data_IF_225343444323
#
_entry.id   IF_225343444323
#
_cell.length_a   1.000
_cell.length_b   1.000
_cell.length_c   1.000
_cell.angle_alpha   90.00
_cell.angle_beta   90.00
_cell.angle_gamma   90.00
#
_symmetry.space_group_name_H-M   'P 1'
#
loop_
_entity.id
_entity.type
_entity.pdbx_description
1 polymer ?
#
# COMPACT_ATOMS: atom_id res chain seq x y z
N UNK A 1 -68.29 -36.90 -26.11
CA UNK A 1 -67.63 -35.42 -26.22
C UNK A 1 -67.15 -35.25 -25.07
N UNK A 2 -65.79 -34.63 -25.04
CA UNK A 2 -64.46 -34.94 -24.51
C UNK A 2 -64.61 -32.89 -24.35
N UNK A 3 -64.81 -33.11 -22.92
CA UNK A 3 -64.62 -31.16 -22.14
C UNK A 3 -63.04 -31.20 -21.79
N UNK A 4 -62.92 -30.27 -22.36
CA UNK A 4 -61.45 -29.66 -22.03
C UNK A 4 -61.26 -28.99 -21.07
N UNK A 5 -60.60 -29.39 -20.46
CA UNK A 5 -60.08 -28.36 -19.23
C UNK A 5 -59.26 -27.50 -19.35
N UNK A 6 -59.71 -26.34 -19.70
CA UNK A 6 -59.15 -25.18 -19.89
C UNK A 6 -59.23 -23.80 -18.74
N UNK A 7 -59.96 -24.22 -17.63
CA UNK A 7 -59.72 -23.63 -16.87
C UNK A 7 -58.82 -24.09 -15.76
N UNK A 8 -58.28 -25.23 -15.95
CA UNK A 8 -57.22 -25.43 -14.82
C UNK A 8 -55.76 -25.18 -15.07
N UNK A 9 -55.31 -25.78 -16.77
CA UNK A 9 -54.79 -24.97 -17.44
C UNK A 9 -53.85 -23.62 -17.27
N UNK A 10 -55.06 -22.89 -17.15
CA UNK A 10 -54.71 -21.34 -17.12
C UNK A 10 -54.48 -20.88 -15.07
N UNK A 11 -54.92 -21.90 -14.80
CA UNK A 11 -54.55 -21.32 -13.01
C UNK A 11 -53.20 -21.58 -12.71
N UNK A 12 -52.63 -23.09 -12.98
CA UNK A 12 -51.46 -23.58 -12.83
C UNK A 12 -50.77 -23.07 -13.80
N UNK A 13 -50.37 -22.61 -15.08
CA UNK A 13 -49.76 -21.68 -15.43
C UNK A 13 -49.96 -20.23 -15.26
N UNK A 14 -50.59 -19.57 -14.23
CA UNK A 14 -50.81 -18.16 -13.73
C UNK A 14 -50.05 -18.46 -12.53
N UNK A 15 -49.93 -19.32 -11.51
CA UNK A 15 -49.20 -20.08 -10.47
C UNK A 15 -47.94 -20.06 -10.51
N UNK A 16 -47.23 -21.37 -11.70
CA UNK A 16 -45.77 -21.31 -12.42
C UNK A 16 -45.41 -19.47 -12.57
N UNK A 17 -45.93 -18.34 -13.27
CA UNK A 17 -45.55 -17.61 -13.20
C UNK A 17 -45.19 -16.59 -12.36
N UNK A 18 -46.40 -17.02 -11.52
CA UNK A 18 -45.90 -16.13 -9.98
C UNK A 18 -44.98 -16.26 -9.22
N UNK A 19 -44.39 -17.83 -9.34
CA UNK A 19 -43.60 -18.61 -8.79
C UNK A 19 -42.15 -17.90 -9.49
N UNK A 20 -42.05 -18.11 -10.99
CA UNK A 20 -40.88 -17.52 -11.85
C UNK A 20 -40.56 -16.17 -10.98
N UNK A 21 -41.71 -15.59 -11.24
CA UNK A 21 -41.36 -14.04 -10.65
C UNK A 21 -40.94 -13.56 -9.48
N UNK A 22 -41.34 -14.81 -8.36
CA UNK A 22 -40.31 -14.57 -7.21
C UNK A 22 -38.86 -15.07 -6.96
N UNK A 23 -38.48 -15.82 -7.96
CA UNK A 23 -37.19 -16.23 -8.05
C UNK A 23 -36.23 -15.83 -9.22
N UNK A 24 -37.03 -14.39 -9.66
CA UNK A 24 -36.59 -13.80 -10.74
C UNK A 24 -36.10 -12.36 -9.84
N UNK A 25 -37.17 -11.93 -8.50
CA UNK A 25 -37.02 -10.73 -7.45
C UNK A 25 -36.00 -11.11 -6.94
N UNK A 26 -35.95 -12.23 -6.41
CA UNK A 26 -35.11 -13.00 -5.26
C UNK A 26 -33.64 -12.73 -6.24
N UNK A 27 -33.28 -14.44 -7.51
CA UNK A 27 -31.96 -13.95 -7.67
C UNK A 27 -31.43 -12.37 -8.76
N UNK A 28 -32.42 -11.69 -8.86
CA UNK A 28 -32.02 -10.20 -8.93
C UNK A 28 -31.27 -9.42 -7.64
N UNK A 29 -31.89 -9.70 -6.33
CA UNK A 29 -31.37 -8.94 -5.11
C UNK A 29 -30.41 -10.33 -4.91
N UNK A 30 -29.92 -10.71 -5.10
CA UNK A 30 -28.72 -11.52 -4.75
C UNK A 30 -27.46 -11.45 -5.83
N UNK A 31 -27.63 -10.68 -7.36
CA UNK A 31 -27.03 -10.18 -8.14
C UNK A 31 -27.09 -8.81 -8.18
N UNK A 32 -27.56 -7.96 -7.43
CA UNK A 32 -27.21 -6.47 -7.05
C UNK A 32 -26.35 -6.93 -5.60
N UNK A 33 -26.85 -7.74 -4.97
CA UNK A 33 -25.50 -7.56 -3.67
C UNK A 33 -24.27 -8.09 -4.33
N UNK A 34 -23.93 -9.18 -4.99
CA UNK A 34 -23.51 -9.78 -5.86
C UNK A 34 -22.15 -8.27 -7.01
N UNK A 35 -22.98 -7.64 -7.53
CA UNK A 35 -22.32 -6.72 -7.87
C UNK A 35 -21.97 -5.54 -6.84
N UNK A 36 -22.70 -5.24 -6.13
CA UNK A 36 -22.39 -3.90 -4.68
C UNK A 36 -20.85 -4.89 -3.98
N UNK A 37 -21.28 -6.04 -3.76
CA UNK A 37 -19.74 -6.59 -3.18
C UNK A 37 -18.55 -6.26 -3.86
N UNK A 38 -18.48 -6.41 -5.27
CA UNK A 38 -17.71 -6.22 -5.97
C UNK A 38 -16.88 -4.84 -6.69
N UNK A 39 -18.44 -3.81 -6.31
CA UNK A 39 -17.53 -2.54 -6.08
C UNK A 39 -16.75 -2.49 -4.91
N UNK A 40 -17.17 -2.76 -3.84
CA UNK A 40 -16.15 -2.68 -2.68
C UNK A 40 -14.82 -3.31 -2.89
N UNK A 41 -14.83 -4.42 -3.48
CA UNK A 41 -13.52 -5.12 -3.58
C UNK A 41 -12.69 -4.03 -4.14
N UNK A 42 -13.17 -3.51 -5.29
CA UNK A 42 -12.64 -2.66 -6.74
C UNK A 42 -12.49 -1.33 -5.45
N UNK A 43 -13.09 -0.78 -4.61
CA UNK A 43 -12.74 0.47 -3.22
C UNK A 43 -11.24 -0.16 -2.30
N UNK A 44 -11.48 -1.41 -1.71
CA UNK A 44 -10.76 -2.02 -1.36
C UNK A 44 -9.12 -1.91 -1.63
N UNK A 45 -9.26 -2.04 -3.26
CA UNK A 45 -7.93 -2.25 -3.88
C UNK A 45 -7.24 -1.10 -4.56
N UNK A 46 -7.96 -0.02 -4.47
CA UNK A 46 -8.07 1.47 -4.76
C UNK A 46 -7.35 2.05 -3.25
N UNK A 47 -7.79 1.68 -1.97
CA UNK A 47 -7.16 2.29 -0.50
C UNK A 47 -6.06 1.39 -0.97
N UNK A 48 -5.91 0.13 -0.92
CA UNK A 48 -4.75 -0.65 -0.99
C UNK A 48 -3.58 -0.06 -2.08
N UNK A 49 -3.65 0.14 -2.84
CA UNK A 49 -3.21 0.65 -4.25
C UNK A 49 -2.22 2.09 -3.42
N UNK A 50 -3.42 3.02 -3.03
CA UNK A 50 -2.79 4.25 -2.04
C UNK A 50 -2.35 4.15 -1.12
N UNK A 51 -2.47 3.42 -0.31
CA UNK A 51 -1.72 2.95 0.69
C UNK A 51 -0.25 2.77 0.14
N UNK A 52 -0.24 1.48 -0.13
CA UNK A 52 1.36 0.91 -0.91
C UNK A 52 2.26 2.15 -1.39
N UNK A 53 1.12 2.89 -2.47
CA UNK A 53 2.37 4.32 -2.69
C UNK A 53 2.66 5.33 -1.30
N UNK A 54 1.28 5.69 0.23
CA UNK A 54 2.15 6.27 1.22
C UNK A 54 3.02 5.65 1.36
N UNK A 55 2.99 4.60 1.49
CA UNK A 55 4.18 3.20 2.22
C UNK A 55 5.37 3.72 1.33
N UNK A 56 5.16 3.72 0.51
CA UNK A 56 6.57 3.98 -0.33
C UNK A 56 7.04 5.13 -0.57
N UNK A 57 6.23 5.99 -0.29
CA UNK A 57 7.11 7.63 -0.25
C UNK A 57 7.41 7.63 1.38
N UNK A 58 6.62 6.85 2.55
CA UNK A 58 6.92 7.31 3.86
C UNK A 58 8.38 6.67 3.74
N UNK A 59 8.78 5.33 3.22
CA UNK A 59 10.39 4.88 3.26
C UNK A 59 11.30 5.39 2.70
N UNK A 60 10.98 5.97 1.53
CA UNK A 60 11.88 7.12 0.93
C UNK A 60 12.33 8.48 1.54
N UNK A 61 11.04 8.64 2.01
CA UNK A 61 11.16 10.29 2.84
C UNK A 61 11.47 9.96 4.42
N UNK A 62 11.96 8.94 5.28
CA UNK A 62 11.60 8.59 6.11
C UNK A 62 12.64 9.87 7.34
N UNK A 63 13.29 9.61 7.29
CA UNK A 63 14.36 10.62 7.82
C UNK A 63 13.39 11.86 8.12
N UNK A 64 13.19 12.87 7.10
CA UNK A 64 12.56 14.29 6.61
C UNK A 64 10.94 13.83 7.64
N UNK A 65 10.31 12.86 7.41
CA UNK A 65 8.93 12.66 8.72
C UNK A 65 9.21 12.52 9.64
N UNK A 66 10.20 11.57 9.96
CA UNK A 66 10.71 11.74 11.19
C UNK A 66 11.13 13.02 12.00
N UNK A 67 11.61 13.90 11.21
CA UNK A 67 12.04 15.40 11.69
C UNK A 67 10.99 16.12 11.90
N UNK A 68 9.92 16.04 10.65
CA UNK A 68 8.55 16.88 10.91
C UNK A 68 7.59 16.26 11.42
N UNK A 69 7.32 15.35 12.16
CA UNK A 69 6.14 14.53 13.38
C UNK A 69 6.61 14.92 14.61
N UNK A 70 6.13 14.48 15.42
CA UNK A 70 6.01 14.38 17.00
C UNK A 70 5.13 13.14 17.23
N UNK A 71 5.37 12.38 18.19
CA UNK A 71 3.79 11.48 18.69
C UNK A 71 2.85 11.64 18.54
N UNK A 72 2.05 12.74 18.93
CA UNK A 72 0.74 13.36 18.54
C UNK A 72 0.73 14.10 17.20
N UNK A 73 1.59 14.98 16.95
CA UNK A 73 1.74 15.97 15.72
C UNK A 73 1.86 15.20 14.57
N UNK A 74 0.96 15.29 13.41
CA UNK A 74 0.93 14.13 12.09
C UNK A 74 2.17 14.80 10.93
N UNK A 75 2.92 14.32 10.58
CA UNK A 75 2.84 15.01 9.02
C UNK A 75 1.83 14.07 8.14
N UNK A 76 1.22 15.09 7.29
CA UNK A 76 0.45 14.78 6.25
C UNK A 76 0.79 14.47 5.18
N UNK A 77 0.56 13.11 4.71
CA UNK A 77 0.59 12.69 3.22
C UNK A 77 -0.90 12.83 2.51
N UNK A 78 -1.28 13.41 1.07
CA UNK A 78 -2.03 13.56 0.38
C UNK A 78 -1.90 13.10 -0.88
N UNK A 79 -3.18 12.74 -1.57
CA UNK A 79 -3.33 12.04 -2.79
C UNK A 79 -2.40 12.99 -4.04
N UNK A 80 -2.43 14.19 -3.79
CA UNK A 80 -1.50 15.40 -4.72
C UNK A 80 -0.14 15.62 -3.93
N UNK A 81 0.25 15.29 -3.13
CA UNK A 81 1.72 15.27 -2.79
C UNK A 81 2.08 14.00 -3.29
N UNK A 82 1.80 12.33 -3.34
CA UNK A 82 1.99 11.17 -4.09
C UNK A 82 2.46 11.15 -5.44
N UNK A 83 1.04 11.86 -5.96
CA UNK A 83 1.07 12.63 -7.69
C UNK A 83 2.32 13.03 -8.01
N UNK A 84 2.79 14.50 -7.49
CA UNK A 84 3.31 16.00 -7.40
C UNK A 84 5.04 15.05 -7.55
N UNK A 85 4.89 13.91 -6.58
CA UNK A 85 6.53 12.81 -6.44
C UNK A 85 6.24 11.36 -7.03
N UNK A 86 5.47 11.47 -8.01
CA UNK A 86 5.54 10.09 -9.08
C UNK A 86 5.13 9.12 -7.85
N UNK A 87 4.63 8.55 -7.15
CA UNK A 87 4.43 7.61 -5.96
C UNK A 87 2.34 7.17 -6.94
N UNK A 88 2.15 8.07 -7.13
CA UNK A 88 0.69 7.68 -7.76
C UNK A 88 1.15 8.29 -9.24
N UNK A 89 -0.12 7.61 -10.20
CA UNK A 89 0.09 8.29 -11.31
C UNK A 89 -0.98 9.87 -11.31
N UNK A 90 -0.09 10.73 -12.41
CA UNK A 90 -0.96 12.63 -12.53
C UNK A 90 -2.32 11.80 -12.58
N UNK A 91 -3.11 10.56 -13.10
CA UNK A 91 -4.44 10.59 -13.77
C UNK A 91 -5.17 9.99 -12.31
N UNK A 92 -4.36 9.38 -11.41
CA UNK A 92 -5.18 8.90 -10.08
C UNK A 92 -6.57 10.35 -9.43
N UNK A 93 -7.26 9.72 -9.34
CA UNK A 93 -8.56 10.44 -8.62
C UNK A 93 -7.74 11.09 -7.22
N UNK A 94 -8.50 12.05 -7.24
CA UNK A 94 -8.41 12.49 -5.93
C UNK A 94 -9.66 12.03 -4.68
N UNK A 95 -10.59 11.50 -5.19
CA UNK A 95 -11.47 11.08 -4.39
C UNK A 95 -11.38 9.75 -4.32
N UNK A 96 -12.47 8.66 -3.71
CA UNK A 96 -13.29 7.55 -3.92
C UNK A 96 -14.27 7.36 -4.45
N UNK A 97 -15.00 6.38 -4.98
CA UNK A 97 -16.81 6.58 -5.44
C UNK A 97 -17.56 7.31 -5.15
N UNK A 98 -17.00 6.80 -3.39
CA UNK A 98 -18.45 8.10 -2.19
C UNK A 98 -17.79 9.89 -2.03
N UNK A 99 -16.62 10.27 -2.86
CA UNK A 99 -16.13 11.66 -2.89
C UNK A 99 -15.06 11.63 -1.54
N UNK A 100 -14.49 10.63 -0.57
CA UNK A 100 -13.92 10.78 0.04
C UNK A 100 -12.75 10.76 -0.22
N UNK A 101 -11.51 11.40 0.33
CA UNK A 101 -10.27 11.63 0.19
C UNK A 101 -9.51 10.66 1.12
N UNK A 102 -8.53 10.02 0.38
CA UNK A 102 -6.84 9.70 1.45
C UNK A 102 -6.35 10.55 2.04
N UNK A 103 -5.93 10.19 3.16
CA UNK A 103 -4.80 10.97 3.78
C UNK A 103 -4.06 9.97 4.61
N UNK A 104 -2.65 10.02 4.96
CA UNK A 104 -2.09 9.43 5.73
C UNK A 104 -1.04 9.87 6.67
N UNK A 105 -1.60 9.85 8.05
CA UNK A 105 -0.80 10.52 9.33
C UNK A 105 0.39 9.99 9.74
N UNK A 106 1.19 10.20 9.60
CA UNK A 106 2.81 9.95 10.42
C UNK A 106 2.99 10.43 11.48
N UNK A 107 3.19 9.69 12.29
CA UNK A 107 3.76 9.87 13.63
C UNK A 107 4.58 9.25 14.44
N UNK A 108 5.17 9.55 14.92
CA UNK A 108 6.45 8.70 15.63
C UNK A 108 5.73 7.81 16.88
N UNK A 109 6.19 6.51 17.16
CA UNK A 109 5.82 6.01 18.07
C UNK A 109 5.92 6.37 19.21
N UNK A 110 5.25 5.79 20.47
CA UNK A 110 5.25 6.28 21.68
C UNK A 110 6.00 6.08 22.53
N UNK A 111 6.57 4.39 22.37
CA UNK A 111 7.55 3.39 22.70
C UNK A 111 8.69 3.86 22.10
N UNK A 112 8.76 3.79 21.06
CA UNK A 112 9.84 3.75 20.24
C UNK A 112 9.77 4.97 19.29
N UNK A 113 10.47 6.46 19.77
CA UNK A 113 10.48 7.83 18.64
C UNK A 113 10.96 7.82 17.90
N UNK A 114 12.13 6.80 17.44
CA UNK A 114 13.29 6.67 16.10
C UNK A 114 12.02 6.02 15.53
N UNK A 115 10.70 5.10 15.59
CA UNK A 115 10.15 4.78 14.57
C UNK A 115 8.86 5.12 14.65
N UNK A 116 8.67 5.53 13.18
CA UNK A 116 7.69 5.81 12.21
C UNK A 116 6.36 5.23 12.40
N UNK A 117 5.14 5.63 12.52
CA UNK A 117 3.81 4.31 12.31
C UNK A 117 2.62 5.40 11.41
N UNK A 118 1.97 4.98 11.12
CA UNK A 118 1.55 5.74 10.35
C UNK A 118 -0.07 5.38 9.99
N UNK A 119 -1.22 6.09 10.46
CA UNK A 119 -2.55 5.93 10.00
C UNK A 119 -3.48 5.94 8.70
N UNK A 120 -3.69 6.00 7.10
CA UNK A 120 -4.15 6.55 6.70
C UNK A 120 -6.00 6.49 6.54
N UNK A 121 -6.62 7.47 6.51
CA UNK A 121 -7.85 7.36 6.13
C UNK A 121 -8.55 8.48 5.46
N UNK A 122 -9.97 7.74 4.94
CA UNK A 122 -11.10 8.36 3.96
C UNK A 122 -11.45 9.59 5.11
N UNK A 123 -11.53 10.73 4.38
CA UNK A 123 -12.60 11.80 4.78
C UNK A 123 -13.44 12.69 4.32
N UNK A 124 -14.37 13.40 4.46
CA UNK A 124 -15.38 14.01 3.49
C UNK A 124 -16.01 12.56 2.77
N UNK A 125 -16.91 13.59 1.66
CA UNK A 125 -18.00 12.47 1.12
C UNK A 125 -19.21 11.85 1.77
N UNK A 126 -19.49 10.82 1.23
CA UNK A 126 -20.93 10.44 1.90
C UNK A 126 -20.35 9.20 2.76
N UNK A 127 -20.54 8.95 3.60
CA UNK A 127 -20.45 8.12 4.57
C UNK A 127 -21.03 6.40 4.15
N UNK A 128 -19.73 5.37 4.02
CA UNK A 128 -20.20 4.34 3.93
C UNK A 128 -21.45 3.25 4.34
N UNK A 129 -22.18 2.16 3.77
CA UNK A 129 -22.83 1.80 4.97
C UNK A 129 -22.04 0.81 5.91
N UNK A 130 -21.79 0.39 6.98
CA UNK A 130 -21.34 -0.78 7.99
C UNK A 130 -20.83 -2.32 7.45
N UNK A 131 -21.70 -2.23 6.40
CA UNK A 131 -21.60 -3.45 5.74
C UNK A 131 -20.62 -3.41 4.43
N UNK A 132 -20.35 -2.23 4.04
CA UNK A 132 -18.90 -2.38 2.93
C UNK A 132 -17.98 -2.25 3.93
N UNK A 133 -17.76 -1.27 5.06
CA UNK A 133 -16.87 -0.68 5.64
C UNK A 133 -16.43 -2.17 5.96
N UNK A 134 -16.75 -3.20 6.93
CA UNK A 134 -16.41 -4.42 7.32
C UNK A 134 -16.15 -5.27 6.07
N UNK A 135 -16.39 -5.21 4.80
CA UNK A 135 -16.04 -6.17 3.69
C UNK A 135 -14.51 -5.47 3.26
N UNK A 136 -14.97 -3.96 2.81
CA UNK A 136 -13.16 -3.49 2.42
C UNK A 136 -12.24 -3.28 3.35
N UNK A 137 -12.35 -3.40 4.78
CA UNK A 137 -11.53 -3.33 5.99
C UNK A 137 -10.33 -4.99 5.26
N UNK A 138 -11.70 -5.79 5.32
CA UNK A 138 -11.05 -7.59 4.93
C UNK A 138 -10.19 -7.86 3.96
N UNK A 139 -11.01 -6.91 2.85
CA UNK A 139 -10.07 -7.44 1.21
C UNK A 139 -8.83 -6.12 1.04
N UNK A 140 -8.84 -5.43 1.57
CA UNK A 140 -7.25 -4.54 1.82
C UNK A 140 -6.12 -5.45 2.46
N UNK A 141 -5.15 -5.05 1.28
CA UNK A 141 -4.21 -6.10 1.25
C UNK A 141 -2.75 -5.24 1.58
N UNK A 142 -2.75 -4.42 1.60
CA UNK A 142 -1.34 -2.93 1.90
C UNK A 142 -1.70 -2.83 3.45
N UNK A 143 -1.14 -2.71 4.42
CA UNK A 143 -1.09 -2.28 5.53
C UNK A 143 -2.39 -3.06 6.25
N UNK A 144 -2.85 -2.82 7.66
CA UNK A 144 -3.55 -3.40 8.69
C UNK A 144 -4.78 -2.68 8.28
N UNK A 145 -6.20 -3.27 7.42
CA UNK A 145 -7.28 -3.43 6.80
C UNK A 145 -8.38 -2.49 8.40
N UNK A 146 -8.98 -1.41 8.22
CA UNK A 146 -9.96 -0.92 9.38
C UNK A 146 -10.90 0.04 9.10
N UNK A 147 -11.62 0.14 9.70
CA UNK A 147 -12.94 1.48 9.12
C UNK A 147 -13.32 2.34 10.64
N UNK A 148 -13.80 3.09 10.30
CA UNK A 148 -14.04 4.30 11.76
C UNK A 148 -15.73 4.38 11.26
N UNK A 149 -16.48 3.51 12.87
CA UNK A 149 -18.15 4.07 12.28
C UNK A 149 -18.78 4.61 12.87
N UNK A 150 -17.63 5.44 13.82
CA UNK A 150 -17.83 6.09 14.98
C UNK A 150 -17.40 8.38 15.37
N UNK A 151 -16.57 7.73 14.16
CA UNK A 151 -15.78 9.34 13.36
C UNK A 151 -14.66 9.67 14.51
N UNK A 152 -14.18 8.83 15.89
CA UNK A 152 -13.49 8.60 16.48
C UNK A 152 -12.30 7.68 17.02
N UNK A 153 -12.32 6.37 16.43
CA UNK A 153 -12.07 5.30 16.40
C UNK A 153 -11.93 4.51 15.04
N UNK A 154 -10.53 4.10 14.56
CA UNK A 154 -11.13 3.32 14.04
C UNK A 154 -10.39 1.36 14.29
N UNK A 155 -11.38 1.06 13.31
CA UNK A 155 -11.52 -0.29 14.26
C UNK A 155 -10.70 -1.54 13.02
N UNK A 156 -9.83 -2.66 13.16
CA UNK A 156 -9.53 -3.41 12.35
C UNK A 156 -10.58 -4.80 11.45
N UNK A 157 -10.39 -4.99 10.08
CA UNK A 157 -10.78 -6.17 10.38
C UNK A 157 -11.37 -7.40 11.32
N UNK A 158 -12.50 -7.96 11.73
CA UNK A 158 -12.84 -8.37 12.27
C UNK A 158 -12.62 -8.19 13.73
N UNK A 159 -12.16 -6.94 13.98
CA UNK A 159 -11.89 -6.33 15.37
C UNK A 159 -10.77 -6.76 15.70
N UNK A 160 -9.31 -7.26 14.80
CA UNK A 160 -8.40 -7.50 15.28
C UNK A 160 -7.21 -6.19 16.34
N UNK A 161 -7.74 -5.20 16.42
CA UNK A 161 -7.23 -4.15 16.79
C UNK A 161 -8.32 -2.53 16.71
N UNK A 162 -7.79 -1.65 17.76
CA UNK A 162 -8.96 -0.30 17.50
C UNK A 162 -8.14 0.02 18.27
N UNK A 163 -8.09 1.87 17.81
CA UNK A 163 -7.12 2.63 17.86
C UNK A 163 -7.79 3.91 17.69
N UNK A 164 -7.96 5.11 19.03
CA UNK A 164 -8.42 6.18 18.68
C UNK A 164 -7.45 7.06 17.37
N UNK A 165 -8.38 7.86 16.45
CA UNK A 165 -8.21 8.42 15.58
C UNK A 165 -6.90 9.60 16.02
N UNK A 166 -7.27 10.69 17.39
CA UNK A 166 -6.49 11.16 17.58
C UNK A 166 -4.98 10.88 18.11
N UNK A 167 -4.78 9.56 18.45
CA UNK A 167 -3.53 8.97 18.62
C UNK A 167 -2.40 9.15 17.51
N UNK A 168 -2.77 9.60 16.20
CA UNK A 168 -2.12 9.94 15.33
C UNK A 168 -2.09 11.20 14.50
N UNK A 169 -3.36 12.14 15.46
CA UNK A 169 -4.00 13.15 14.81
C UNK A 169 -4.40 13.73 13.68
N UNK A 170 -5.03 12.54 13.19
CA UNK A 170 -6.35 11.98 12.39
C UNK A 170 -7.50 12.65 12.78
N UNK A 171 -8.18 12.57 11.50
CA UNK A 171 -9.18 13.56 12.02
C UNK A 171 -10.09 12.78 10.43
N UNK A 172 -11.75 12.09 10.64
CA UNK A 172 -12.34 11.46 10.25
C UNK A 172 -13.70 12.21 10.20
N UNK A 173 -14.55 11.19 9.89
CA UNK A 173 -16.29 11.10 9.55
C UNK A 173 -16.78 9.55 9.64
N UNK A 174 -18.03 9.50 10.37
CA UNK A 174 -18.44 8.07 10.44
C UNK A 174 -19.04 7.61 8.97
N UNK A 175 -18.43 6.61 8.96
CA UNK A 175 -18.82 5.59 7.22
C UNK A 175 -17.23 5.70 6.60
N UNK A 176 -16.21 5.74 7.50
CA UNK A 176 -14.68 6.20 6.71
C UNK A 176 -13.72 4.74 6.74
N UNK A 177 -12.91 4.56 5.92
CA UNK A 177 -11.88 3.61 5.69
C UNK A 177 -10.73 4.01 6.32
N UNK A 178 -9.98 2.78 7.20
CA UNK A 178 -8.99 3.33 7.64
C UNK A 178 -7.98 1.95 7.65
N UNK A 179 -6.58 2.42 7.24
CA UNK A 179 -5.57 1.58 7.32
C UNK A 179 -4.80 2.06 8.52
N UNK A 180 -4.10 1.25 9.06
CA UNK A 180 -2.49 0.90 9.86
C UNK A 180 -1.78 0.35 9.77
N UNK A 181 -0.64 1.58 9.30
CA UNK A 181 0.70 1.07 8.99
C UNK A 181 1.60 0.88 10.37
N UNK A 182 2.41 -0.46 10.66
CA UNK A 182 2.58 -0.62 11.63
C UNK A 182 4.59 0.06 11.37
N UNK A 183 5.05 0.37 12.56
CA UNK A 183 6.28 0.67 12.68
C UNK A 183 7.55 -0.79 11.76
N UNK A 184 6.97 -1.74 12.01
CA UNK A 184 7.72 -3.19 11.52
C UNK A 184 7.30 -2.68 9.51
N UNK A 185 6.38 -2.42 9.55
CA UNK A 185 5.79 -1.88 7.70
C UNK A 185 6.68 -1.00 7.29
N UNK A 186 6.88 -0.03 7.78
CA UNK A 186 7.73 1.38 7.75
C UNK A 186 8.56 0.95 7.59
N UNK A 187 9.93 0.82 8.65
CA UNK A 187 10.98 0.08 8.53
C UNK A 187 11.40 -0.52 7.39
N UNK A 188 10.51 -1.69 7.17
CA UNK A 188 10.98 -2.22 6.00
C UNK A 188 10.55 -1.43 4.92
N UNK A 189 10.19 -0.80 4.96
CA UNK A 189 9.68 0.30 3.55
C UNK A 189 10.77 0.94 3.34
N UNK A 190 11.50 1.50 4.39
CA UNK A 190 12.78 2.70 4.36
C UNK A 190 13.98 1.75 3.81
N UNK A 191 14.55 0.43 4.52
CA UNK A 191 15.14 -0.30 4.63
C UNK A 191 15.21 -0.60 2.82
N UNK A 192 13.83 -1.12 2.62
CA UNK A 192 13.91 -1.81 0.90
C UNK A 192 13.77 -0.67 0.09
N UNK A 193 14.68 0.83 0.02
CA UNK A 193 15.19 1.77 -0.67
C UNK A 193 16.26 1.50 -0.54
N UNK A 194 17.00 1.24 0.01
CA UNK A 194 18.50 1.11 0.52
C UNK A 194 19.45 -0.03 -0.06
N UNK A 195 18.90 -0.89 -0.59
CA UNK A 195 19.70 -1.92 -0.97
C UNK A 195 19.96 -1.72 -2.52
N UNK A 196 21.33 -1.91 -2.49
CA UNK A 196 22.16 -2.79 -3.68
C UNK A 196 21.81 -3.99 -4.56
N UNK A 197 20.70 -4.07 -5.21
CA UNK A 197 20.12 -5.22 -5.43
C UNK A 197 20.79 -5.15 -7.23
N UNK A 198 21.68 -6.35 -7.44
CA UNK A 198 21.80 -6.33 -9.42
C UNK A 198 22.07 -8.00 -9.75
N UNK A 199 21.52 -7.90 -10.95
CA UNK A 199 21.57 -9.37 -11.19
C UNK A 199 21.87 -9.32 -12.90
N UNK A 200 22.98 -9.76 -13.42
CA UNK A 200 22.77 -9.83 -15.30
C UNK A 200 21.65 -9.98 -16.05
N UNK A 201 21.38 -8.38 -16.29
CA UNK A 201 20.44 -8.41 -17.36
C UNK A 201 20.89 -8.92 -18.85
N UNK A 202 20.67 -9.65 -19.32
CA UNK A 202 20.35 -10.11 -21.00
C UNK A 202 20.08 -9.59 -21.66
N UNK A 203 21.14 -9.20 -22.70
CA UNK A 203 21.00 -8.35 -24.10
C UNK A 203 20.89 -6.57 -23.59
N UNK A 204 21.09 -7.00 -22.55
CA UNK A 204 21.26 -5.02 -22.11
C UNK A 204 22.52 -4.75 -21.23
N UNK A 205 23.81 -4.68 -22.03
CA UNK A 205 24.62 -4.35 -21.41
C UNK A 205 25.27 -3.12 -20.59
N UNK A 206 24.05 -1.86 -21.04
CA UNK A 206 24.28 -0.35 -20.35
C UNK A 206 23.92 -1.12 -19.20
N UNK A 207 22.55 -1.63 -18.52
CA UNK A 207 21.86 -1.65 -17.29
C UNK A 207 22.68 -2.51 -16.75
N UNK A 208 23.93 -3.42 -17.05
CA UNK A 208 24.86 -4.17 -16.64
C UNK A 208 26.31 -3.09 -15.83
N UNK A 209 26.26 -1.56 -15.75
CA UNK A 209 27.30 -0.73 -15.96
C UNK A 209 27.10 0.52 -14.89
N UNK A 210 27.52 0.76 -13.92
CA UNK A 210 27.23 1.87 -13.07
C UNK A 210 27.99 3.41 -14.34
N UNK A 211 27.20 4.37 -14.26
CA UNK A 211 26.64 5.79 -14.85
C UNK A 211 27.61 6.45 -13.50
N UNK A 212 27.73 6.67 -12.29
CA UNK A 212 28.65 7.02 -11.16
C UNK A 212 29.37 6.14 -10.78
N UNK A 213 30.38 6.75 -9.66
CA UNK A 213 31.38 6.28 -8.59
C UNK A 213 30.42 5.64 -7.80
N UNK A 214 30.79 4.64 -7.29
CA UNK A 214 29.85 4.23 -5.69
C UNK A 214 30.88 4.24 -4.93
N UNK A 215 30.61 4.93 -4.14
CA UNK A 215 31.05 5.19 -2.29
C UNK A 215 30.63 3.90 -1.58
N UNK A 216 31.41 3.35 -1.06
CA UNK A 216 31.27 1.97 0.15
C UNK A 216 30.81 2.64 1.46
N UNK A 217 31.37 4.19 1.87
CA UNK A 217 30.73 4.62 2.84
C UNK A 217 31.87 3.94 3.97
N UNK A 218 33.20 3.90 3.59
CA UNK A 218 34.19 2.87 4.88
C UNK A 218 33.91 1.03 4.97
N UNK A 219 32.91 0.87 4.06
CA UNK A 219 32.74 -0.63 4.04
C UNK A 219 33.04 -1.60 2.86
N UNK A 220 33.55 -2.51 3.21
CA UNK A 220 33.98 -3.79 2.38
C UNK A 220 33.79 -3.93 1.00
N UNK A 221 33.94 -4.66 0.11
CA UNK A 221 33.92 -5.16 -1.06
C UNK A 221 34.78 -6.38 -0.85
N UNK A 222 33.86 -7.25 -0.49
CA UNK A 222 34.11 -8.89 0.04
C UNK A 222 33.74 -10.11 -1.32
N UNK A 223 34.51 -10.79 -1.43
CA UNK A 223 34.36 -12.41 -2.60
C UNK A 223 34.64 -11.69 -4.32
N UNK A 224 35.16 -10.58 -4.51
CA UNK A 224 35.20 -9.69 -5.87
C UNK A 224 36.50 -10.58 -6.61
N UNK A 225 35.77 -11.46 -7.91
CA UNK A 225 36.10 -11.95 -8.66
C UNK A 225 37.24 -11.43 -9.17
N UNK A 226 37.33 -10.52 -9.77
CA UNK A 226 38.26 -9.45 -10.10
C UNK A 226 38.18 -7.84 -10.19
N UNK A 227 39.26 -7.19 -10.12
CA UNK A 227 38.78 -5.73 -10.14
C UNK A 227 39.94 -5.44 -11.42
N UNK A 228 39.33 -4.74 -12.39
CA UNK A 228 40.13 -4.02 -13.31
C UNK A 228 39.91 -2.48 -13.23
N UNK A 229 41.04 -1.82 -12.85
CA UNK A 229 41.19 -0.47 -12.25
C UNK A 229 42.29 0.26 -13.15
N UNK A 230 42.04 1.82 -13.29
CA UNK A 230 43.24 2.57 -14.17
C UNK A 230 44.18 2.87 -12.96
N UNK A 231 43.91 3.10 -11.64
CA UNK A 231 44.40 3.70 -10.27
C UNK A 231 43.55 2.81 -9.46
N UNK A 232 44.40 2.61 -8.27
CA UNK A 232 43.66 2.20 -6.44
C UNK A 232 44.66 2.86 -5.59
N UNK A 233 44.10 3.68 -4.58
CA UNK A 233 44.69 4.03 -3.60
C UNK A 233 44.74 3.68 -2.34
N UNK A 234 45.37 2.65 -1.83
CA UNK A 234 44.87 1.96 -0.71
C UNK A 234 46.19 2.68 0.37
N UNK A 235 45.66 2.84 1.91
CA UNK A 235 45.78 3.40 3.37
C UNK A 235 46.46 2.60 3.60
N UNK A 236 46.29 0.91 3.71
CA UNK A 236 46.79 -0.03 4.51
C UNK A 236 47.35 -1.02 3.56
N UNK A 237 47.33 -2.09 3.83
CA UNK A 237 48.19 -3.60 3.48
C UNK A 237 47.09 -3.62 2.04
N UNK A 238 48.23 -4.19 1.38
CA UNK A 238 47.75 -5.01 0.01
C UNK A 238 48.57 -6.48 -0.03
N UNK A 239 47.91 -7.26 0.13
CA UNK A 239 48.13 -9.12 0.20
C UNK A 239 47.91 -9.61 -1.20
N UNK A 240 48.94 -10.18 -2.03
CA UNK A 240 48.47 -11.14 -2.94
C UNK A 240 49.78 -12.41 -2.94
N UNK A 241 49.21 -12.92 -3.87
CA UNK A 241 50.53 -14.28 -4.42
C UNK A 241 51.17 -14.24 -4.88
N UNK A 242 50.48 -12.78 -6.24
CA UNK A 242 51.54 -12.60 -7.28
C UNK A 242 51.40 -11.02 -7.94
N UNK A 243 52.20 -10.58 -8.21
CA UNK A 243 51.94 -9.09 -8.18
C UNK A 243 53.30 -8.95 -10.06
N UNK A 244 52.47 -8.51 -11.08
CA UNK A 244 53.56 -7.72 -12.07
C UNK A 244 53.59 -6.25 -12.13
N UNK A 245 54.49 -5.56 -12.13
CA UNK A 245 54.41 -4.07 -12.43
C UNK A 245 55.26 -4.18 -13.41
N UNK A 246 55.00 -3.35 -14.75
CA UNK A 246 55.33 -2.86 -15.64
C UNK A 246 56.23 -1.43 -15.50
N UNK A 247 55.85 -0.69 -14.30
CA UNK A 247 56.41 0.74 -13.91
C UNK A 247 57.18 0.67 -12.63
N UNK A 248 57.97 1.73 -12.48
CA UNK A 248 58.49 2.08 -10.69
C UNK A 248 57.75 1.87 -9.64
N UNK A 249 58.26 0.51 -8.49
CA UNK A 249 57.89 0.62 -7.46
C UNK A 249 58.30 1.34 -6.46
N UNK A 250 57.74 2.53 -6.05
CA UNK A 250 58.61 3.21 -4.75
C UNK A 250 58.11 2.77 -3.63
N UNK A 251 58.89 1.65 -2.71
CA UNK A 251 58.42 1.35 -1.18
C UNK A 251 59.13 2.66 -0.27
N UNK A 252 58.30 3.06 0.65
CA UNK A 252 58.51 4.44 1.42
C UNK A 252 59.12 3.51 2.75
#
# INVERSE_FOLDING_TARGET
MKKYDRGWASLETGAALLIVMLLIAWGAGIWQDYIQTKGWQTEARLVSNWTSAARSYIGKNYTTLQGSSTTTTPAVITTTMLKNTGFLSSGFTETNSEGQRLQAYVVRNAQNPELLQAMVVSSGGTPYPVKALIQMAKDITTGLGGYIQDGKTATGALRSWSVALSNYGAKSGNGHIAVLLSTDELSGAAEDTDRLYRFQVNGRPDLNKMHTAIDMGSNNLNNVGAVNAQTGNFSGNVNGVNGTFSGQVTAL
#
